data_IF_514357302187
#
_entry.id   IF_514357302187
#
_cell.length_a   1.000
_cell.length_b   1.000
_cell.length_c   1.000
_cell.angle_alpha   90.00
_cell.angle_beta   90.00
_cell.angle_gamma   90.00
#
_symmetry.space_group_name_H-M   'P 1'
#
loop_
_entity.id
_entity.type
_entity.pdbx_description
1 polymer ?
#
# COMPACT_ATOMS: atom_id res chain seq x y z
N UNK A 1 -11.51 6.57 -4.96
CA UNK A 1 -11.50 7.86 -5.69
C UNK A 1 -11.45 9.10 -4.73
N UNK A 2 -10.06 9.79 -5.11
CA UNK A 2 -9.39 10.99 -3.98
C UNK A 2 -10.52 12.01 -4.46
N UNK A 3 -10.70 12.27 -3.39
CA UNK A 3 -11.64 13.76 -3.19
C UNK A 3 -10.73 14.87 -3.49
N UNK A 4 -11.09 16.00 -4.86
CA UNK A 4 -10.46 16.73 -5.04
C UNK A 4 -10.15 17.69 -3.72
N UNK A 5 -10.95 18.17 -2.72
CA UNK A 5 -10.13 18.66 -1.38
C UNK A 5 -8.83 17.96 -1.20
N UNK A 6 -9.10 16.67 -0.79
CA UNK A 6 -7.27 16.12 -0.76
C UNK A 6 -6.45 16.19 -1.71
N UNK A 7 -6.96 15.97 -2.45
CA UNK A 7 -6.11 16.11 -3.65
C UNK A 7 -5.24 17.93 -3.62
N UNK A 8 -5.51 18.62 -3.15
CA UNK A 8 -5.55 19.71 -3.01
C UNK A 8 -4.82 20.38 -1.64
N UNK A 9 -5.26 20.03 -0.66
CA UNK A 9 -4.33 19.95 0.76
C UNK A 9 -3.13 19.20 0.31
N UNK A 10 -3.02 17.72 -0.19
CA UNK A 10 -1.17 17.47 -0.40
C UNK A 10 -0.84 18.59 -1.83
N UNK A 11 -1.31 19.15 -2.10
CA UNK A 11 -0.48 20.46 -3.16
C UNK A 11 0.20 21.17 -2.58
N UNK A 12 -0.80 21.81 -1.50
CA UNK A 12 -0.43 22.74 -0.19
C UNK A 12 0.40 22.20 0.38
N UNK A 13 0.59 21.02 0.85
CA UNK A 13 1.30 21.09 2.32
C UNK A 13 1.04 20.58 3.38
N UNK A 14 -0.80 21.04 3.32
CA UNK A 14 -1.52 21.58 4.69
C UNK A 14 -2.29 20.13 4.95
N UNK A 15 -1.83 18.82 4.55
CA UNK A 15 -2.67 17.68 5.02
C UNK A 15 -2.48 17.00 6.41
N UNK A 16 -3.62 16.83 6.85
CA UNK A 16 -3.44 16.29 8.52
C UNK A 16 -3.32 14.72 8.43
N UNK A 17 -3.42 14.04 9.70
CA UNK A 17 -3.46 12.44 9.47
C UNK A 17 -3.89 11.52 8.97
N UNK A 18 -5.13 11.99 9.28
CA UNK A 18 -5.99 11.46 9.19
C UNK A 18 -6.46 11.18 7.29
N UNK A 19 -6.04 12.42 6.93
CA UNK A 19 -6.59 12.95 5.28
C UNK A 19 -5.31 12.27 4.82
N UNK A 20 -4.40 12.36 5.40
CA UNK A 20 -2.87 10.74 4.79
C UNK A 20 -3.19 9.10 4.49
N UNK A 21 -3.75 9.30 5.91
CA UNK A 21 -4.28 7.83 5.90
C UNK A 21 -5.65 7.43 4.81
N UNK A 22 -6.10 7.90 4.96
CA UNK A 22 -7.18 7.90 3.74
C UNK A 22 -6.73 7.51 2.56
N UNK A 23 -5.77 8.72 1.85
CA UNK A 23 -5.04 8.48 0.69
C UNK A 23 -3.93 7.31 0.21
N UNK A 24 -3.63 7.08 1.63
CA UNK A 24 -2.72 5.83 1.58
C UNK A 24 -3.70 4.88 1.56
N UNK A 25 -4.45 4.48 2.42
CA UNK A 25 -5.79 3.27 1.78
C UNK A 25 -6.35 3.40 0.74
N UNK A 26 -6.55 4.47 -0.44
CA UNK A 26 -6.90 4.46 -1.15
C UNK A 26 -6.00 3.89 -2.31
N UNK A 27 -4.70 4.20 -2.45
CA UNK A 27 -3.33 4.04 -2.65
C UNK A 27 -2.82 2.85 -2.49
N UNK A 28 -3.29 2.39 -1.36
CA UNK A 28 -2.96 0.81 -1.12
C UNK A 28 -3.61 -0.25 -2.03
N UNK A 29 -5.12 -0.05 -2.32
CA UNK A 29 -5.76 -0.87 -3.13
C UNK A 29 -6.15 -0.61 -4.76
N UNK A 30 -5.66 0.43 -5.28
CA UNK A 30 -4.56 0.79 -6.47
C UNK A 30 -3.36 -0.24 -6.36
N UNK A 31 -2.57 0.01 -5.91
CA UNK A 31 -1.30 -0.77 -6.04
C UNK A 31 -1.38 -2.15 -5.35
N UNK A 32 -2.23 -2.74 -5.26
CA UNK A 32 -3.11 -4.46 -5.25
C UNK A 32 -3.26 -4.79 -6.69
N UNK A 33 -4.31 -3.89 -6.84
CA UNK A 33 -5.06 -3.74 -8.31
C UNK A 33 -3.96 -4.26 -9.38
N UNK A 34 -3.18 -3.19 -9.71
CA UNK A 34 -2.06 -3.11 -10.62
C UNK A 34 -1.17 -3.76 -10.51
N UNK A 35 -0.69 -4.27 -9.41
CA UNK A 35 0.48 -5.43 -9.22
C UNK A 35 0.09 -6.71 -9.96
N UNK A 36 -1.31 -7.57 -9.33
CA UNK A 36 -2.08 -8.16 -9.75
C UNK A 36 -2.32 -8.22 -10.75
N UNK A 37 -2.65 -7.22 -11.74
CA UNK A 37 -3.34 -7.01 -13.07
C UNK A 37 -2.28 -7.34 -14.26
N UNK A 38 -0.70 -6.38 -13.60
CA UNK A 38 0.62 -6.11 -13.96
C UNK A 38 0.93 -7.66 -14.46
N UNK A 39 0.97 -8.62 -13.57
CA UNK A 39 1.85 -10.05 -13.44
C UNK A 39 0.81 -11.32 -13.62
N UNK A 40 -0.70 -11.21 -13.13
CA UNK A 40 -1.72 -12.54 -14.04
C UNK A 40 -1.46 -12.87 -15.05
N UNK A 41 -1.20 -11.94 -16.20
CA UNK A 41 -0.62 -12.08 -17.82
C UNK A 41 0.78 -12.57 -17.67
N UNK A 42 1.40 -12.76 -16.63
CA UNK A 42 2.54 -13.83 -17.03
C UNK A 42 2.30 -15.06 -15.87
N UNK A 43 2.26 -16.11 -16.88
CA UNK A 43 2.13 -17.68 -16.34
C UNK A 43 3.18 -18.04 -15.45
N UNK A 44 4.68 -17.18 -15.07
CA UNK A 44 5.76 -17.96 -14.61
C UNK A 44 6.10 -16.98 -13.23
N UNK A 45 5.23 -16.31 -13.13
CA UNK A 45 5.26 -15.18 -11.79
C UNK A 45 5.17 -16.04 -10.58
N UNK A 46 5.69 -15.72 -10.12
CA UNK A 46 5.64 -16.08 -8.24
C UNK A 46 4.35 -15.47 -7.48
N UNK A 47 3.62 -15.48 -6.33
CA UNK A 47 2.97 -14.79 -5.85
C UNK A 47 3.91 -13.47 -4.93
N UNK A 48 5.20 -14.44 -4.23
CA UNK A 48 5.93 -13.79 -3.73
C UNK A 48 6.50 -12.51 -4.18
N UNK A 49 7.10 -12.33 -5.82
CA UNK A 49 7.22 -11.23 -6.25
C UNK A 49 6.01 -10.29 -6.42
N UNK A 50 5.03 -10.75 -6.97
CA UNK A 50 3.62 -9.47 -6.54
C UNK A 50 3.51 -8.89 -5.32
N UNK A 51 3.84 -9.98 -4.29
CA UNK A 51 3.73 -9.62 -3.12
C UNK A 51 4.77 -7.90 -2.57
N UNK A 52 6.02 -8.83 -3.07
CA UNK A 52 6.66 -7.75 -2.89
C UNK A 52 7.14 -7.15 -3.44
N UNK A 53 6.44 -6.77 -4.93
CA UNK A 53 5.87 -5.43 -5.52
C UNK A 53 5.01 -4.36 -4.58
N UNK A 54 4.03 -5.35 -4.03
CA UNK A 54 2.81 -4.53 -3.24
C UNK A 54 4.05 -3.98 -2.51
N UNK A 55 4.70 -4.81 -1.68
CA UNK A 55 5.37 -4.11 -0.13
C UNK A 55 6.15 -3.09 0.17
N UNK A 56 7.08 -3.09 -1.42
CA UNK A 56 8.12 -1.90 -1.55
C UNK A 56 7.59 -1.12 -1.85
N UNK A 57 6.11 -0.67 -3.03
CA UNK A 57 5.61 0.58 -3.64
C UNK A 57 5.10 1.58 -2.18
N UNK A 58 4.69 0.67 -1.42
CA UNK A 58 3.83 1.08 0.07
C UNK A 58 4.77 1.23 0.82
N UNK A 59 5.61 1.01 0.96
CA UNK A 59 6.94 0.93 2.12
C UNK A 59 7.59 2.31 1.21
N UNK A 60 7.60 2.44 0.17
CA UNK A 60 8.01 4.06 -0.72
C UNK A 60 7.04 4.82 -0.35
N UNK A 61 6.19 4.52 -0.52
CA UNK A 61 4.82 5.66 -0.47
C UNK A 61 5.18 6.45 1.18
N UNK A 62 5.35 5.36 1.96
CA UNK A 62 5.20 5.90 3.73
C UNK A 62 6.53 6.44 4.12
N UNK A 63 7.74 6.46 2.87
CA UNK A 63 9.20 6.42 3.31
C UNK A 63 9.54 6.38 4.31
N UNK A 64 9.33 4.65 5.14
CA UNK A 64 9.72 3.88 6.07
C UNK A 64 10.77 2.87 5.61
N UNK A 65 11.14 2.73 6.20
CA UNK A 65 12.80 1.55 6.58
C UNK A 65 11.68 -0.19 6.45
N UNK A 66 12.42 -0.98 6.18
CA UNK A 66 11.74 -2.08 6.00
C UNK A 66 11.40 -2.14 7.19
N UNK A 67 12.39 -2.41 8.12
CA UNK A 67 11.73 -3.12 9.75
C UNK A 67 10.64 -2.07 10.11
N UNK A 68 10.67 -1.21 10.13
CA UNK A 68 9.82 0.13 10.85
C UNK A 68 8.28 -0.47 9.54
N UNK A 69 8.23 -0.51 8.29
CA UNK A 69 7.34 -0.97 7.22
C UNK A 69 6.58 -2.17 7.80
N UNK A 70 7.29 -3.06 8.43
CA UNK A 70 6.35 -4.40 8.87
C UNK A 70 6.09 -4.64 10.17
N UNK A 71 6.78 -3.55 11.26
CA UNK A 71 6.14 -3.02 12.42
C UNK A 71 4.54 -2.59 12.07
N UNK A 72 4.70 -1.48 11.47
CA UNK A 72 4.18 -0.81 11.17
C UNK A 72 2.49 -1.60 10.30
N UNK A 73 2.69 -2.58 9.44
CA UNK A 73 1.60 -3.57 8.96
C UNK A 73 1.61 -4.46 9.92
N UNK A 74 2.14 -4.71 11.41
CA UNK A 74 1.71 -5.60 11.95
C UNK A 74 0.84 -4.48 13.14
N UNK A 75 0.60 -3.77 12.93
CA UNK A 75 0.03 -2.88 14.40
C UNK A 75 -1.32 -1.85 13.31
N UNK A 76 -1.16 -1.67 12.01
CA UNK A 76 -2.38 -1.58 10.99
C UNK A 76 -3.01 -2.73 10.24
N UNK A 77 -4.00 -3.00 11.26
CA UNK A 77 -4.60 -4.20 10.16
C UNK A 77 -5.30 -4.46 9.10
N UNK A 78 -6.28 -2.80 8.80
CA UNK A 78 -7.02 -2.24 8.00
C UNK A 78 -6.05 -2.30 6.62
N UNK A 79 -4.79 -1.40 6.79
CA UNK A 79 -3.97 -2.05 5.65
C UNK A 79 -3.72 -2.91 5.45
N UNK A 80 -3.47 -4.10 6.52
CA UNK A 80 -2.78 -5.28 6.09
C UNK A 80 -4.05 -6.44 5.39
N UNK A 81 -5.12 -5.96 5.71
CA UNK A 81 -6.36 -6.62 4.71
C UNK A 81 -6.06 -6.14 3.40
N UNK A 82 -6.11 -4.71 3.51
CA UNK A 82 -6.77 -4.27 1.90
C UNK A 82 -4.93 -4.62 0.63
N UNK A 83 -3.92 -5.64 1.48
CA UNK A 83 -2.71 -5.49 0.56
C UNK A 83 -3.05 -7.35 0.68
N UNK A 84 -3.46 -7.94 0.87
CA UNK A 84 -4.35 -9.00 1.22
C UNK A 84 -2.83 -9.97 0.78
N UNK A 85 -1.83 -9.53 1.85
CA UNK A 85 -0.74 -10.56 2.02
C UNK A 85 -0.65 -11.94 2.08
N UNK A 86 -0.25 -12.83 1.43
CA UNK A 86 -0.11 -13.95 2.16
C UNK A 86 1.08 -14.54 2.85
N UNK A 87 2.28 -13.86 2.50
CA UNK A 87 3.38 -13.77 3.36
C UNK A 87 2.72 -13.16 5.14
N UNK A 88 2.31 -12.74 5.17
CA UNK A 88 1.43 -11.67 6.32
C UNK A 88 0.51 -12.26 7.30
N UNK A 89 0.06 -12.93 6.48
CA UNK A 89 -0.97 -13.79 7.49
C UNK A 89 -0.77 -14.88 8.35
N UNK A 90 0.48 -15.19 8.85
CA UNK A 90 0.68 -15.90 9.81
C UNK A 90 1.41 -15.13 11.18
N UNK A 91 1.13 -13.52 11.31
CA UNK A 91 1.65 -13.37 12.08
C UNK A 91 1.03 -13.63 13.77
#
# INVERSE_FOLDING_TARGET
MILRSVVERIKSGEMEEDEFWFVALEFAEVVVERARGMFKTKETCDDYIIEYYIVEIMRFFFGLSLILFYAFLRDHMELRDILKLKVLKSF
#
